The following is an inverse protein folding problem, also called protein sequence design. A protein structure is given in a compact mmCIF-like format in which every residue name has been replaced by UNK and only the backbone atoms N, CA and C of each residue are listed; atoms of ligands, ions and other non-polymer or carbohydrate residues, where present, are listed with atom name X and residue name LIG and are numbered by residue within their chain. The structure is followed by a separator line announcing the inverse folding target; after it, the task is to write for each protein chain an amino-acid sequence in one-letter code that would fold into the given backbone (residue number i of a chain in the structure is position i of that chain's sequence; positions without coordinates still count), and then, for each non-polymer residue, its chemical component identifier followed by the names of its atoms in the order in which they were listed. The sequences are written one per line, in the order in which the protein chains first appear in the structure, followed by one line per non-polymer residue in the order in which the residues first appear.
data_IF_147191866060
#
_entry.id   IF_147191866060
#
_cell.length_a   1.000
_cell.length_b   1.000
_cell.length_c   1.000
_cell.angle_alpha   90.00
_cell.angle_beta   90.00
_cell.angle_gamma   90.00
#
_symmetry.space_group_name_H-M   'P 1'
#
loop_
_entity.id
_entity.type
_entity.pdbx_description
1 polymer ?
#
# COMPACT_ATOMS: atom_id res chain seq x y z
N UNK A 1 -17.67 2.22 9.83
CA UNK A 1 -16.37 2.84 9.52
C UNK A 1 -16.03 2.55 7.97
N UNK A 2 -15.27 3.53 6.95
CA UNK A 2 -14.41 3.18 5.96
C UNK A 2 -13.39 2.10 6.79
N UNK A 3 -13.17 1.06 5.58
CA UNK A 3 -11.25 0.86 6.07
C UNK A 3 -10.19 1.72 5.38
N UNK A 4 -9.31 2.17 5.61
CA UNK A 4 -8.47 2.97 5.55
C UNK A 4 -7.21 2.35 4.70
N UNK A 5 -7.26 2.87 3.68
CA UNK A 5 -5.98 2.48 2.84
C UNK A 5 -4.59 3.27 2.82
N UNK A 6 -3.41 3.16 2.97
CA UNK A 6 -2.11 3.81 2.89
C UNK A 6 -1.61 3.95 1.84
N UNK A 7 -1.42 5.36 1.19
CA UNK A 7 -0.95 5.08 -0.41
C UNK A 7 0.76 5.27 -0.35
N UNK A 8 1.48 4.93 -0.52
CA UNK A 8 2.66 5.27 -0.62
C UNK A 8 3.56 5.52 -1.82
N UNK A 9 3.88 6.69 -2.70
CA UNK A 9 4.42 6.68 -3.46
C UNK A 9 5.23 8.28 -3.58
N UNK A 10 5.62 8.65 -4.16
CA UNK A 10 6.60 9.81 -4.02
C UNK A 10 5.99 10.32 -5.92
N UNK A 11 5.55 9.95 -6.71
CA UNK A 11 4.92 10.76 -7.79
C UNK A 11 3.58 11.02 -7.24
N UNK A 12 3.28 12.37 -7.53
CA UNK A 12 2.27 13.08 -6.80
C UNK A 12 1.11 12.93 -7.80
N UNK A 13 0.97 12.75 -8.91
CA UNK A 13 0.19 12.43 -10.25
C UNK A 13 -0.07 10.89 -10.04
N UNK A 14 0.76 10.19 -9.77
CA UNK A 14 0.61 8.53 -9.42
C UNK A 14 -0.48 8.66 -8.07
N UNK A 15 0.17 8.97 -7.22
CA UNK A 15 -0.34 9.26 -6.01
C UNK A 15 -1.95 9.80 -6.33
N UNK A 16 -2.20 10.52 -6.62
CA UNK A 16 -3.60 11.26 -6.57
C UNK A 16 -4.39 10.41 -7.48
N UNK A 17 -3.82 9.41 -8.57
CA UNK A 17 -4.87 8.40 -9.28
C UNK A 17 -5.60 7.33 -8.63
N UNK A 18 -4.41 6.84 -7.75
CA UNK A 18 -4.63 5.71 -6.99
C UNK A 18 -5.71 6.17 -5.97
N UNK A 19 -5.58 7.69 -4.98
CA UNK A 19 -6.50 7.95 -4.01
C UNK A 19 -8.08 7.97 -4.66
N UNK A 20 -7.77 8.51 -5.82
CA UNK A 20 -9.36 9.01 -6.55
C UNK A 20 -10.12 7.55 -6.97
N UNK A 21 -9.18 6.66 -7.66
CA UNK A 21 -9.96 5.16 -7.33
C UNK A 21 -10.48 4.54 -6.59
N UNK A 22 -9.46 4.35 -5.40
CA UNK A 22 -9.52 3.54 -3.88
C UNK A 22 -11.05 4.60 -3.30
N UNK A 23 -10.87 5.49 -3.59
CA UNK A 23 -12.10 6.26 -3.00
C UNK A 23 -13.47 6.14 -3.36
N UNK A 24 -13.21 5.71 -4.77
CA UNK A 24 -14.45 5.21 -5.55
C UNK A 24 -14.78 3.97 -5.26
N UNK A 25 -14.07 3.35 -5.01
CA UNK A 25 -14.41 1.37 -4.59
C UNK A 25 -14.72 1.72 -3.20
N UNK A 26 -15.09 3.26 -2.22
CA UNK A 26 -15.60 2.63 -1.34
C UNK A 26 -14.71 2.99 0.34
N UNK A 27 -12.98 2.94 -0.07
CA UNK A 27 -12.50 3.27 0.94
C UNK A 27 -11.97 4.68 1.12
N UNK A 28 -11.21 4.93 2.25
CA UNK A 28 -10.63 6.03 2.79
C UNK A 28 -9.18 5.55 2.78
N UNK A 29 -8.41 7.02 1.92
CA UNK A 29 -6.97 7.45 1.90
C UNK A 29 -5.99 7.96 2.52
N UNK A 30 -5.14 7.61 3.25
CA UNK A 30 -4.11 8.25 3.54
C UNK A 30 -2.82 7.96 2.89
N UNK A 31 -2.54 9.37 2.49
CA UNK A 31 -1.56 9.74 1.57
C UNK A 31 0.19 9.93 2.37
N UNK A 32 1.07 9.12 1.86
CA UNK A 32 2.34 8.88 2.17
C UNK A 32 3.30 9.77 0.73
N UNK A 33 4.41 10.48 0.83
CA UNK A 33 5.23 10.77 -0.32
C UNK A 33 6.27 10.36 -0.45
N UNK A 34 6.71 9.66 0.57
CA UNK A 34 7.67 9.13 1.19
C UNK A 34 7.98 7.68 2.12
N UNK A 35 9.11 7.12 2.13
CA UNK A 35 9.11 6.34 3.15
C UNK A 35 9.58 6.55 4.65
N UNK A 36 9.47 7.95 5.01
CA UNK A 36 10.26 8.35 6.70
C UNK A 36 8.26 8.62 6.65
N UNK A 37 7.67 9.26 5.94
CA UNK A 37 6.34 9.75 6.31
C UNK A 37 5.40 8.39 6.09
N UNK A 38 5.94 7.60 5.10
CA UNK A 38 4.97 6.05 5.37
C UNK A 38 4.66 5.29 6.90
N UNK A 39 6.21 5.66 7.36
CA UNK A 39 6.46 4.81 8.71
C UNK A 39 5.99 5.71 9.69
N UNK A 40 5.92 6.75 9.39
CA UNK A 40 5.58 7.88 10.51
C UNK A 40 3.47 7.55 11.07
N UNK A 41 2.65 7.57 9.26
CA UNK A 41 1.79 7.72 8.83
C UNK A 41 1.26 6.38 9.44
N UNK A 42 1.88 5.06 9.25
CA UNK A 42 1.62 3.91 9.78
C UNK A 42 1.19 3.25 10.81
N UNK A 43 2.48 3.83 12.25
CA UNK A 43 2.30 4.31 13.26
C UNK A 43 0.72 5.21 13.38
N UNK A 44 0.66 6.20 13.28
CA UNK A 44 -0.40 7.11 13.70
C UNK A 44 -1.52 6.65 13.21
N UNK A 45 -1.92 6.67 11.68
CA UNK A 45 -2.95 6.11 11.51
C UNK A 45 -3.63 4.73 11.69
N UNK A 46 -2.72 4.03 11.69
CA UNK A 46 -2.99 2.51 12.13
C UNK A 46 -3.92 2.00 10.91
N UNK A 47 -3.48 2.05 9.29
CA UNK A 47 -4.00 1.72 8.42
C UNK A 47 -4.45 0.40 8.16
N UNK A 48 -5.62 -0.13 7.67
CA UNK A 48 -6.23 -1.49 7.51
C UNK A 48 -5.41 -1.90 6.50
N UNK A 49 -4.68 -1.58 5.34
CA UNK A 49 -3.69 -2.56 4.49
C UNK A 49 -2.80 -1.19 3.68
N UNK A 50 -2.03 -1.34 3.39
CA UNK A 50 -1.00 -0.22 2.49
C UNK A 50 -0.27 -0.87 1.58
N UNK A 51 -0.42 0.43 0.48
CA UNK A 51 0.12 -0.33 -0.40
C UNK A 51 1.15 1.05 -1.22
N UNK A 52 2.57 -0.09 -1.04
CA UNK A 52 3.99 0.54 -0.86
C UNK A 52 4.26 0.24 -2.48
N UNK A 53 4.45 1.99 -2.50
CA UNK A 53 5.95 1.97 -4.10
C UNK A 53 7.04 1.47 -3.61
N UNK A 54 7.57 0.47 -4.19
CA UNK A 54 9.37 0.04 -4.02
C UNK A 54 9.98 0.41 -4.85
N UNK A 55 9.53 1.15 -6.01
CA UNK A 55 10.62 2.11 -6.57
C UNK A 55 11.39 3.58 -6.17
N UNK A 56 10.62 3.92 -4.80
CA UNK A 56 11.34 5.30 -4.25
C UNK A 56 12.35 5.61 -4.24
N UNK A 57 13.05 7.09 -4.35
CA UNK A 57 13.86 7.13 -4.63
C UNK A 57 14.97 7.04 -2.58
N UNK A 58 15.67 7.35 -2.42
CA UNK A 58 16.38 7.39 -0.78
C UNK A 58 16.48 6.30 0.31
N UNK A 59 15.17 5.42 -0.14
CA UNK A 59 15.25 4.44 0.56
C UNK A 59 14.51 3.08 -0.48
N UNK A 60 15.28 2.14 -0.32
CA UNK A 60 14.54 0.81 -0.72
C UNK A 60 12.96 0.33 0.10
N UNK A 61 12.27 0.61 -0.87
CA UNK A 61 10.70 0.63 -0.51
C UNK A 61 10.40 -1.12 0.25
N UNK A 62 11.09 -2.30 -0.17
CA UNK A 62 11.32 -3.38 0.64
C UNK A 62 11.63 -3.10 2.14
N UNK A 63 13.07 -2.19 2.35
CA UNK A 63 13.20 -2.39 3.70
C UNK A 63 12.26 -1.04 4.29
N UNK A 64 11.85 -0.42 3.88
CA UNK A 64 10.84 0.47 4.12
C UNK A 64 9.14 -0.20 4.88
N UNK A 65 9.19 -1.21 3.98
CA UNK A 65 8.08 -2.66 4.49
C UNK A 65 8.43 -3.45 5.44
N UNK A 66 9.47 -3.83 5.19
CA UNK A 66 9.92 -4.17 6.40
C UNK A 66 9.67 -4.02 7.72
N UNK A 67 10.99 -2.24 8.10
CA UNK A 67 10.47 -1.56 9.31
C UNK A 67 8.73 -1.63 9.57
N UNK A 68 7.75 -1.35 8.70
CA UNK A 68 6.48 -1.09 9.27
C UNK A 68 6.01 -2.47 9.59
N UNK A 69 6.04 -3.31 8.83
CA UNK A 69 5.96 -4.71 8.96
C UNK A 69 6.83 -5.06 10.44
N UNK A 70 7.40 -5.18 10.99
CA UNK A 70 8.21 -5.59 12.04
C UNK A 70 7.79 -4.79 13.32
N UNK A 71 6.74 -3.58 13.05
CA UNK A 71 6.10 -2.71 14.08
C UNK A 71 5.13 -3.85 14.57
N UNK A 72 5.37 -3.40 16.35
CA UNK A 72 4.02 -4.46 16.89
C UNK A 72 2.59 -3.78 16.08
N UNK A 73 2.21 -2.89 16.42
CA UNK A 73 1.15 -2.27 15.65
C UNK A 73 0.52 -2.90 14.92
N UNK A 74 1.71 -2.96 13.64
CA UNK A 74 1.44 -3.40 12.16
C UNK A 74 1.76 -4.45 11.93
N UNK A 75 1.86 -5.24 12.59
CA UNK A 75 2.28 -6.84 11.99
C UNK A 75 1.05 -7.18 11.25
N UNK A 76 0.12 -6.97 11.57
CA UNK A 76 -1.34 -7.84 10.76
C UNK A 76 -1.61 -7.31 9.84
N UNK A 77 -0.75 -5.97 9.66
CA UNK A 77 -1.28 -5.19 8.48
C UNK A 77 -0.59 -5.63 7.13
N UNK A 78 -1.53 -6.11 6.25
CA UNK A 78 -1.26 -6.29 4.43
C UNK A 78 -0.14 -5.15 3.88
N UNK A 79 0.87 -5.44 3.63
CA UNK A 79 1.12 -4.35 2.35
C UNK A 79 1.62 -4.86 1.24
N UNK A 80 0.98 -4.41 0.32
CA UNK A 80 0.80 -4.53 -1.18
C UNK A 80 2.12 -3.95 -1.83
N UNK A 81 3.17 -4.58 -2.42
CA UNK A 81 4.37 -3.52 -2.60
C UNK A 81 3.58 -3.50 -4.50
N UNK A 82 4.12 -2.26 -4.63
CA UNK A 82 3.76 -1.92 -5.81
C UNK A 82 5.12 -1.63 -7.13
N UNK A 83 4.79 -2.25 -8.66
CA UNK A 83 6.38 -1.73 -8.65
C UNK A 83 6.25 -2.16 -10.04
N UNK A 84 7.10 -1.52 -10.63
CA UNK A 84 7.76 -1.62 -12.24
C UNK A 84 8.06 -3.09 -12.63
N UNK A 85 9.02 -3.47 -11.30
CA UNK A 85 10.08 -4.43 -11.48
C UNK A 85 9.74 -6.07 -11.77
N UNK A 86 9.62 -7.15 -12.64
CA UNK A 86 9.20 -7.93 -12.95
C UNK A 86 9.83 -9.01 -12.00
N UNK A 87 9.71 -9.88 -11.48
CA UNK A 87 10.67 -10.77 -10.81
C UNK A 87 10.79 -10.34 -8.85
N UNK A 88 10.10 -9.71 -8.27
CA UNK A 88 10.46 -9.16 -7.28
C UNK A 88 9.20 -9.42 -6.19
N UNK A 89 8.70 -10.95 -6.60
CA UNK A 89 7.62 -11.19 -5.50
C UNK A 89 8.45 -11.76 -4.63
N UNK A 90 9.27 -13.10 -5.00
CA UNK A 90 9.73 -13.44 -3.67
C UNK A 90 10.72 -12.93 -2.48
N UNK A 91 11.41 -11.72 -3.25
CA UNK A 91 11.61 -10.45 -2.54
C UNK A 91 11.30 -10.15 -1.64
N UNK A 92 10.17 -9.00 -2.38
CA UNK A 92 9.11 -8.67 -1.21
C UNK A 92 8.00 -9.90 -0.07
N UNK A 93 7.98 -10.93 -0.78
CA UNK A 93 6.91 -11.71 0.22
C UNK A 93 8.18 -12.14 1.41
N UNK A 94 9.83 -11.41 1.20
CA UNK A 94 10.73 -12.08 2.45
C UNK A 94 10.53 -10.44 2.69
N UNK A 95 10.46 -9.55 2.66
CA UNK A 95 10.39 -8.21 3.11
C UNK A 95 8.87 -7.90 4.21
N UNK A 96 8.12 -8.88 3.70
CA UNK A 96 7.03 -8.89 4.67
C UNK A 96 5.94 -8.55 4.04
N UNK A 97 5.83 -8.40 2.86
CA UNK A 97 4.75 -7.53 1.58
C UNK A 97 3.71 -8.92 1.93
N UNK A 98 2.46 -8.64 1.86
CA UNK A 98 1.66 -10.13 1.51
C UNK A 98 0.74 -10.28 -0.03
N UNK A 99 1.58 -9.26 -0.83
CA UNK A 99 1.47 -9.45 -2.34
C UNK A 99 1.90 -8.63 -3.13
N UNK A 100 1.65 -8.25 -4.50
CA UNK A 100 2.88 -7.29 -5.65
C UNK A 100 1.50 -7.22 -6.43
N UNK A 101 1.72 -6.30 -6.94
CA UNK A 101 0.81 -5.16 -7.88
C UNK A 101 1.85 -4.67 -8.92
N UNK A 102 1.89 -5.29 -10.18
CA UNK A 102 3.12 -4.84 -11.01
C UNK A 102 1.94 -3.11 -11.94
N UNK A 103 2.92 -2.22 -12.07
CA UNK A 103 2.51 -1.57 -12.62
C UNK A 103 2.75 -2.30 -14.22
N UNK A 104 1.37 -1.11 -14.76
CA UNK A 104 0.92 -0.29 -14.44
C UNK A 104 -0.15 -0.68 -14.03
N UNK A 105 -0.75 -0.01 -13.09
CA UNK A 105 -2.17 -0.77 -11.83
C UNK A 105 -3.28 -0.58 -12.69
N UNK A 106 -3.99 -1.59 -12.86
CA UNK A 106 -5.02 -1.44 -13.47
C UNK A 106 -6.52 -1.92 -12.48
N UNK A 107 -7.51 -1.14 -12.77
CA UNK A 107 -8.31 -0.50 -11.83
C UNK A 107 -9.07 -1.95 -11.29
N UNK A 108 -9.70 -2.41 -11.83
CA UNK A 108 -9.91 -4.14 -11.48
C UNK A 108 -9.12 -4.82 -10.42
N UNK A 109 -7.94 -4.81 -11.28
CA UNK A 109 -6.69 -5.77 -10.10
C UNK A 109 -6.95 -4.80 -9.03
N UNK A 110 -6.62 -3.34 -8.47
CA UNK A 110 -6.58 -3.34 -7.44
C UNK A 110 -7.49 -3.21 -6.60
N UNK A 111 -8.95 -3.11 -7.50
CA UNK A 111 -10.11 -3.59 -6.43
C UNK A 111 -10.40 -4.60 -6.02
N UNK A 112 -9.38 -5.99 -6.66
CA UNK A 112 -9.52 -7.45 -6.26
C UNK A 112 -8.78 -7.55 -5.36
N UNK A 113 -7.46 -6.63 -5.19
CA UNK A 113 -6.61 -7.33 -4.11
C UNK A 113 -7.29 -6.41 -3.00
N UNK A 114 -7.97 -5.39 -2.81
CA UNK A 114 -8.55 -4.73 -1.77
C UNK A 114 -9.48 -5.15 -1.00
N UNK A 115 -10.18 -5.96 -1.78
CA UNK A 115 -11.30 -6.96 -1.79
C UNK A 115 -10.92 -8.22 -0.95
N UNK A 116 -10.29 -7.99 -1.54
CA UNK A 116 -8.97 -9.57 -1.19
C UNK A 116 -9.05 -9.78 0.32
N UNK A 117 -7.92 -8.31 0.62
CA UNK A 117 -7.44 -8.69 1.77
C UNK A 117 -8.16 -7.43 3.24
N UNK A 118 -8.97 -6.53 2.66
CA UNK A 118 -10.00 -5.78 3.55
C UNK A 118 -11.06 -6.23 3.86
N UNK A 119 -11.82 -6.72 2.61
CA UNK A 119 -13.23 -7.31 2.36
C UNK A 119 -13.28 -6.06 1.40
N UNK A 120 -15.05 -6.39 1.24
CA UNK A 120 -15.77 -5.80 0.23
C UNK A 120 -16.41 -4.44 0.87
N UNK A 121 -16.63 -2.98 0.63
CA UNK A 121 -17.01 -1.95 1.49
C UNK A 121 -18.20 -2.16 1.87
N UNK A 122 -18.95 -2.01 2.94
CA UNK A 122 -20.35 -1.83 3.00
C UNK A 122 -20.67 -1.13 2.31
N UNK A 123 -22.16 -1.68 1.80
CA UNK A 123 -22.81 -0.50 0.95
C UNK A 123 -24.29 0.01 1.70
N UNK A 124 -24.14 1.86 1.32
CA UNK A 124 -24.73 2.77 1.95
C UNK A 124 -25.49 3.13 0.65
#
# INVERSE_FOLDING_TARGET
MKKRVLVVEDYEDTRVLLKFMIEKFGYSVIEASGPYEAIDKAAEFLPDIILMDIGMPLLDGLSVAQLIHDKKTNQLVPIIAVTAFSDIKDEALKAGCSDVIYKPVHPDQLKEVLERYVGVPAAH
#
